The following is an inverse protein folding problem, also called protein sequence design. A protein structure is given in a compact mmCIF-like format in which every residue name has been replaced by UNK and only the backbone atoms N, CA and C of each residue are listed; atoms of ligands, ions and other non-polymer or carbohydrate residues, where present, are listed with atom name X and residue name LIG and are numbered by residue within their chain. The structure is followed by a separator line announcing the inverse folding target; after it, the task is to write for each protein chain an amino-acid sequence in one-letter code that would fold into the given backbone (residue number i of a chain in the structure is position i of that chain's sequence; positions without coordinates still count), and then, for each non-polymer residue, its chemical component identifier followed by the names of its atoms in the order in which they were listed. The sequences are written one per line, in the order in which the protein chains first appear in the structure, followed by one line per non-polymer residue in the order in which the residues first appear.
data_IF_273161642491
#
_entry.id   IF_273161642491
#
_cell.length_a   1.000
_cell.length_b   1.000
_cell.length_c   1.000
_cell.angle_alpha   90.00
_cell.angle_beta   90.00
_cell.angle_gamma   90.00
#
_symmetry.space_group_name_H-M   'P 1'
#
loop_
_entity.id
_entity.type
_entity.pdbx_description
1 polymer ?
#
# COMPACT_ATOMS: atom_id res chain seq x y z
N UNK A 1 -0.05 -19.13 25.05
CA UNK A 1 -0.98 -19.09 23.57
C UNK A 1 -0.64 -17.71 23.30
N UNK A 2 -0.08 -17.47 21.86
CA UNK A 2 0.05 -16.43 21.08
C UNK A 2 -0.92 -16.46 20.31
N UNK A 3 -1.90 -15.62 20.37
CA UNK A 3 -2.97 -15.34 19.35
C UNK A 3 -2.46 -14.38 18.29
N UNK A 4 -2.48 -15.54 16.84
CA UNK A 4 -2.15 -14.98 15.68
C UNK A 4 -2.95 -14.00 15.11
N UNK A 5 -2.62 -12.90 15.85
CA UNK A 5 -3.46 -11.40 14.91
C UNK A 5 -3.91 -11.71 13.62
N UNK A 6 -4.89 -12.49 12.96
CA UNK A 6 -5.56 -12.62 11.90
C UNK A 6 -6.87 -11.62 12.47
N UNK A 7 -7.46 -11.18 10.76
CA UNK A 7 -8.32 -10.58 10.35
C UNK A 7 -8.18 -9.18 10.97
N UNK A 8 -7.22 -8.64 11.15
CA UNK A 8 -7.40 -7.28 11.32
C UNK A 8 -6.86 -6.39 10.04
N UNK A 9 -6.97 -5.25 10.76
CA UNK A 9 -7.09 -3.76 10.09
C UNK A 9 -5.28 -3.38 9.89
N UNK A 10 -4.54 -3.02 9.47
CA UNK A 10 -3.02 -2.94 9.79
C UNK A 10 -3.40 -1.40 8.48
N UNK A 11 -3.28 -0.15 9.47
CA UNK A 11 -2.75 1.39 8.44
C UNK A 11 -1.39 1.88 8.95
N UNK A 12 -0.40 1.72 8.35
CA UNK A 12 0.86 2.40 8.68
C UNK A 12 1.21 3.37 7.36
N UNK A 13 0.84 4.96 8.20
CA UNK A 13 1.40 5.90 7.68
C UNK A 13 2.89 5.88 7.08
N UNK A 14 3.55 6.16 5.89
CA UNK A 14 4.90 6.07 5.38
C UNK A 14 5.98 5.27 6.33
N UNK A 15 5.73 4.17 6.72
CA UNK A 15 6.50 3.87 6.96
C UNK A 15 8.21 2.93 6.71
N UNK A 16 8.71 3.84 5.50
CA UNK A 16 9.69 3.52 4.87
C UNK A 16 10.42 4.57 5.19
N UNK A 17 10.10 6.00 5.65
CA UNK A 17 10.58 7.19 5.89
C UNK A 17 11.92 7.02 6.89
N UNK A 18 12.75 7.56 6.59
CA UNK A 18 13.86 7.20 6.98
C UNK A 18 15.23 6.08 7.44
N UNK A 19 14.85 4.77 6.96
CA UNK A 19 14.78 3.38 6.34
C UNK A 19 16.12 3.71 5.38
N UNK A 20 17.57 2.81 5.58
CA UNK A 20 18.09 2.32 4.74
C UNK A 20 17.23 1.62 3.52
N UNK A 21 17.84 1.85 2.27
CA UNK A 21 16.88 0.86 0.90
C UNK A 21 16.84 -0.73 1.59
N UNK A 22 18.10 -1.16 2.07
CA UNK A 22 18.05 -2.05 2.84
C UNK A 22 17.13 -3.21 3.67
N UNK A 23 16.78 -1.84 4.74
CA UNK A 23 16.33 -2.17 5.41
C UNK A 23 14.56 -2.09 5.32
N UNK A 24 14.49 -0.92 3.98
CA UNK A 24 12.65 -1.01 3.36
C UNK A 24 12.73 -2.62 3.03
N UNK A 25 13.41 -3.21 2.36
CA UNK A 25 12.76 -4.47 1.96
C UNK A 25 12.87 -5.24 2.91
N UNK A 26 13.67 -5.24 4.02
CA UNK A 26 12.93 -6.15 5.66
C UNK A 26 11.65 -5.55 5.43
N UNK A 27 11.08 -4.47 5.89
CA UNK A 27 10.18 -4.06 6.62
C UNK A 27 9.25 -4.49 5.07
N UNK A 28 8.68 -4.02 4.00
CA UNK A 28 8.39 -4.56 3.25
C UNK A 28 8.08 -6.08 3.17
N UNK A 29 8.63 -7.45 3.06
CA UNK A 29 8.51 -8.68 3.67
C UNK A 29 7.94 -8.78 4.58
N UNK A 30 7.97 -7.81 5.99
CA UNK A 30 7.10 -7.98 7.06
C UNK A 30 5.68 -7.66 6.63
N UNK A 31 5.49 -6.83 5.86
CA UNK A 31 4.11 -6.32 5.52
C UNK A 31 3.71 -7.22 4.98
N UNK A 32 4.62 -7.70 3.76
CA UNK A 32 3.46 -9.06 3.32
C UNK A 32 3.17 -10.59 4.03
N UNK A 33 4.17 -10.64 4.75
CA UNK A 33 3.67 -11.93 5.62
C UNK A 33 2.48 -11.39 6.76
N UNK A 34 2.57 -10.19 7.19
CA UNK A 34 1.05 -9.64 8.08
C UNK A 34 -0.36 -10.00 6.84
N UNK A 35 -0.02 -9.48 5.57
CA UNK A 35 -0.94 -9.57 4.86
C UNK A 35 -1.19 -11.00 4.28
N UNK A 36 -0.39 -12.29 4.27
CA UNK A 36 -0.31 -13.37 3.98
C UNK A 36 -0.54 -14.25 5.22
N UNK A 37 -0.91 -13.51 6.24
CA UNK A 37 -1.25 -14.08 7.33
C UNK A 37 -3.00 -13.99 7.79
N UNK A 38 -4.10 -13.26 6.85
CA UNK A 38 -5.32 -13.01 6.61
C UNK A 38 -5.63 -11.97 7.09
N UNK A 39 -4.49 -10.62 7.27
CA UNK A 39 -5.00 -9.60 6.97
C UNK A 39 -4.72 -8.50 6.51
N UNK A 40 -5.58 -7.50 6.84
CA UNK A 40 -5.47 -6.45 5.45
C UNK A 40 -5.03 -5.52 6.47
N UNK A 41 -3.60 -4.89 5.14
CA UNK A 41 -2.59 -3.82 5.20
C UNK A 41 -2.48 -2.88 4.35
N UNK A 42 -2.77 -1.89 4.83
CA UNK A 42 -3.34 -0.68 4.17
C UNK A 42 -2.02 0.59 4.57
N UNK A 43 -1.00 1.05 3.35
CA UNK A 43 0.38 1.89 3.14
C UNK A 43 0.46 3.33 3.10
N UNK A 44 0.13 4.14 3.13
CA UNK A 44 0.43 5.21 2.74
C UNK A 44 2.17 5.69 2.28
N UNK A 45 2.13 5.18 0.89
CA UNK A 45 3.73 5.61 0.97
C UNK A 45 3.89 6.34 -0.45
N UNK A 46 5.38 6.39 -0.74
CA UNK A 46 6.18 7.24 -1.61
C UNK A 46 7.13 6.66 -2.10
N UNK A 47 7.83 5.17 -1.53
CA UNK A 47 8.58 4.34 -2.08
C UNK A 47 7.88 3.47 -3.14
N UNK A 48 9.04 3.40 -4.35
CA UNK A 48 8.49 2.77 -5.76
C UNK A 48 8.64 1.49 -5.60
N UNK A 49 9.61 1.06 -4.74
CA UNK A 49 9.66 -0.62 -4.62
C UNK A 49 8.42 -1.15 -3.45
N UNK A 50 7.75 -0.56 -2.72
CA UNK A 50 7.02 -0.21 -1.87
C UNK A 50 5.33 -0.53 -2.81
N UNK A 51 5.38 0.58 -3.65
CA UNK A 51 4.08 0.89 -4.52
C UNK A 51 3.99 -0.45 -5.42
N UNK A 52 4.91 -0.85 -6.23
CA UNK A 52 5.07 -1.98 -7.00
C UNK A 52 5.39 -3.23 -6.34
N UNK A 53 5.34 -3.52 -4.49
CA UNK A 53 4.84 -4.57 -4.61
C UNK A 53 3.88 -4.86 -3.98
N UNK A 54 2.68 -4.13 -4.41
CA UNK A 54 1.56 -3.85 -3.44
C UNK A 54 0.91 -5.08 -4.44
N UNK A 55 -0.35 -5.69 -3.92
CA UNK A 55 -1.48 -6.20 -4.76
C UNK A 55 -2.17 -5.12 -5.50
N UNK A 56 -2.41 -3.76 -4.74
CA UNK A 56 -3.53 -2.73 -4.81
C UNK A 56 -2.80 -1.55 -4.69
N UNK A 57 -3.55 -0.25 -5.67
CA UNK A 57 -2.57 0.89 -5.31
C UNK A 57 -4.12 1.86 -5.41
N UNK A 58 -3.71 3.00 -5.07
CA UNK A 58 -4.85 3.89 -4.95
C UNK A 58 -4.10 4.94 -4.66
N UNK A 59 -4.37 6.09 -6.09
CA UNK A 59 -3.72 6.96 -6.58
C UNK A 59 -4.19 8.32 -6.18
N UNK A 60 -4.12 8.89 -4.74
CA UNK A 60 -5.12 10.55 -5.06
C UNK A 60 -3.79 11.54 -5.43
N UNK A 61 -4.94 12.62 -5.96
CA UNK A 61 -4.15 13.53 -6.72
C UNK A 61 -5.39 14.94 -7.51
N UNK A 62 -5.14 14.91 -8.41
CA UNK A 62 -4.13 15.16 -9.40
C UNK A 62 -2.78 16.34 -9.02
N UNK A 63 -2.87 17.01 -7.91
CA UNK A 63 -2.21 17.85 -6.91
C UNK A 63 -2.51 17.79 -5.32
N UNK A 64 -1.49 18.44 -4.88
CA UNK A 64 -2.03 18.29 -3.25
C UNK A 64 -3.04 19.66 -2.95
N UNK A 65 -3.33 19.91 -1.56
CA UNK A 65 -3.73 20.50 -0.89
C UNK A 65 -5.93 20.85 -1.73
N UNK A 66 -5.89 21.67 -1.91
CA UNK A 66 -7.52 22.37 -1.88
C UNK A 66 -7.59 22.24 -3.84
N UNK A 67 -5.99 21.38 -4.36
CA UNK A 67 -6.42 20.90 -5.84
C UNK A 67 -5.80 19.39 -5.81
N UNK A 68 -6.18 18.79 -4.80
CA UNK A 68 -6.26 17.29 -5.02
C UNK A 68 -7.06 16.52 -4.19
N UNK A 69 -7.04 15.43 -3.62
CA UNK A 69 -7.62 14.60 -2.99
C UNK A 69 -9.15 13.93 -3.68
N UNK A 70 -8.46 13.73 -4.59
CA UNK A 70 -9.25 12.94 -5.84
C UNK A 70 -8.60 11.46 -6.00
N UNK A 71 -9.40 10.50 -6.10
CA UNK A 71 -8.63 9.50 -6.54
C UNK A 71 -8.75 9.63 -7.89
N UNK A 72 -7.22 9.06 -8.55
CA UNK A 72 -6.76 9.77 -10.33
C UNK A 72 -6.56 7.98 -10.82
N UNK A 73 -6.33 6.93 -9.89
CA UNK A 73 -6.18 5.81 -10.30
C UNK A 73 -6.44 4.30 -8.92
N UNK A 74 -7.12 3.61 -9.44
CA UNK A 74 -7.23 2.50 -8.60
C UNK A 74 -7.13 1.25 -9.51
N UNK A 75 -6.48 0.59 -9.00
CA UNK A 75 -6.36 -0.55 -9.49
C UNK A 75 -4.75 -1.62 -9.48
N UNK A 76 -4.45 -2.82 -9.79
CA UNK A 76 -3.11 -3.57 -9.95
C UNK A 76 -1.97 -2.07 -10.17
N UNK A 77 -0.69 -2.52 -9.52
CA UNK A 77 0.83 -1.54 -10.18
C UNK A 77 1.17 -2.21 -11.76
N UNK A 78 0.46 -2.86 -12.11
CA UNK A 78 1.12 -3.74 -13.29
C UNK A 78 0.22 -2.89 -14.40
N UNK A 79 -0.94 -2.28 -13.92
CA UNK A 79 -1.92 -1.57 -15.25
C UNK A 79 -1.07 -0.72 -15.92
N UNK A 80 -1.40 -0.57 -16.94
CA UNK A 80 -0.85 0.45 -17.71
C UNK A 80 -1.19 1.74 -18.09
N UNK A 81 -2.30 2.32 -17.04
CA UNK A 81 -2.75 3.63 -16.41
C UNK A 81 -2.17 3.95 -15.18
N UNK A 82 -1.67 2.61 -14.25
CA UNK A 82 -0.98 2.95 -13.30
C UNK A 82 0.12 3.71 -13.53
N UNK A 83 -0.09 5.25 -12.45
CA UNK A 83 1.51 6.40 -13.39
C UNK A 83 2.22 5.60 -11.51
N UNK A 84 3.42 5.02 -12.18
CA UNK A 84 4.14 5.12 -10.48
C UNK A 84 5.17 5.91 -11.08
N UNK A 85 4.75 6.83 -10.17
CA UNK A 85 5.74 8.11 -9.97
C UNK A 85 7.13 7.60 -9.97
N UNK A 86 8.32 8.58 -10.73
CA UNK A 86 9.72 8.72 -9.99
C UNK A 86 9.67 9.72 -9.42
N UNK A 87 11.05 9.93 -8.40
CA UNK A 87 11.13 10.17 -7.62
C UNK A 87 10.48 11.38 -6.64
N UNK A 88 9.87 11.93 -7.59
CA UNK A 88 9.33 14.24 -7.54
C UNK A 88 7.68 14.28 -7.62
N UNK A 89 6.91 12.78 -8.15
CA UNK A 89 5.53 12.39 -7.89
C UNK A 89 5.06 12.68 -6.40
N UNK A 90 3.71 13.22 -6.08
CA UNK A 90 2.40 13.47 -5.00
C UNK A 90 2.15 12.24 -5.52
N UNK A 91 1.62 11.65 -4.83
CA UNK A 91 0.69 10.21 -4.32
C UNK A 91 0.65 9.61 -2.86
N UNK A 92 -0.26 9.76 -2.72
CA UNK A 92 -0.66 8.85 -0.96
C UNK A 92 -1.58 8.14 -1.33
N UNK A 93 -0.96 6.50 -1.00
CA UNK A 93 -1.29 5.31 -1.15
C UNK A 93 -1.18 4.30 -1.90
N UNK A 94 -0.81 2.94 -1.19
CA UNK A 94 -0.33 2.10 -1.98
C UNK A 94 0.32 0.99 -0.75
N UNK A 95 -0.46 -0.17 -0.84
CA UNK A 95 -0.39 -1.60 -0.52
C UNK A 95 -2.21 -1.28 0.25
N UNK A 96 -2.52 -2.04 -0.54
CA UNK A 96 -4.11 -2.99 -0.04
C UNK A 96 -3.97 -4.53 -0.44
N UNK A 97 -4.31 -5.46 0.71
CA UNK A 97 -4.58 -6.71 -0.25
C UNK A 97 -5.85 -7.24 0.32
N UNK A 98 -6.19 -8.27 -0.49
CA UNK A 98 -7.87 -8.51 -0.44
C UNK A 98 -7.78 -9.66 -0.09
N UNK A 99 -8.51 -9.97 1.17
CA UNK A 99 -9.43 -11.09 0.29
C UNK A 99 -10.38 -11.27 1.44
N UNK A 100 -11.64 -10.24 1.14
CA UNK A 100 -12.88 -10.00 1.45
C UNK A 100 -13.59 -11.22 0.96
N UNK A 101 -13.60 -12.38 1.49
CA UNK A 101 -14.37 -13.27 1.19
C UNK A 101 -16.13 -12.62 1.10
N UNK A 102 -16.56 -12.75 0.23
CA UNK A 102 -18.20 -13.02 -0.11
C UNK A 102 -18.63 -14.03 1.38
N UNK A 103 -19.49 -13.08 2.06
CA UNK A 103 -20.27 -14.25 2.69
C UNK A 103 -20.99 -14.79 2.18
N UNK A 104 -20.88 -16.11 2.04
CA UNK A 104 -22.33 -16.77 0.90
C UNK A 104 -23.32 -16.56 1.93
N UNK A 105 -24.16 -15.68 1.24
CA UNK A 105 -26.04 -16.18 1.45
C UNK A 105 -26.40 -16.90 1.14
#
# INVERSE_FOLDING_TARGET
MGAALVETLYILDKPTIGLHPKDTSALLDLIKRLRNAGNTVVVVEHDTQAIRSADHIVELGPASGEQGGKVVFEGPPNDSRARIPQPDGIYQGALSARHLRPTAG
#
